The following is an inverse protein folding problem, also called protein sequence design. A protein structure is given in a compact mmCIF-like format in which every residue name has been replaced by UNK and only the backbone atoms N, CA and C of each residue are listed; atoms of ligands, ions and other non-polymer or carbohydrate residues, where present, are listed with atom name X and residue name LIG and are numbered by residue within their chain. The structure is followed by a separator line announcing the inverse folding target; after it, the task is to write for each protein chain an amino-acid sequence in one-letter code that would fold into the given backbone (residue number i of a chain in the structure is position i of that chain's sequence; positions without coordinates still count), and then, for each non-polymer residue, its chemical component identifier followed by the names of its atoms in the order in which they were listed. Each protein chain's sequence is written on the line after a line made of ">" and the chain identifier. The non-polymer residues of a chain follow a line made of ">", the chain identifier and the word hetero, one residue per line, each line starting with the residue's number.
data_IF_705871987297
#
_entry.id   IF_705871987297
#
_cell.length_a   1.000
_cell.length_b   1.000
_cell.length_c   1.000
_cell.angle_alpha   90.00
_cell.angle_beta   90.00
_cell.angle_gamma   90.00
#
_symmetry.space_group_name_H-M   'P 1'
#
loop_
_entity.id
_entity.type
_entity.pdbx_description
1 polymer ?
#
# COMPACT_ATOMS: atom_id res chain seq x y z
N UNK A 1 -31.83 30.52 -15.96
CA UNK A 1 -31.21 29.68 -16.42
C UNK A 1 -29.73 29.62 -16.25
N UNK A 2 -29.20 29.05 -15.39
CA UNK A 2 -27.97 28.95 -15.68
C UNK A 2 -27.47 27.69 -16.13
N UNK A 3 -26.64 26.92 -17.13
CA UNK A 3 -26.56 25.65 -17.72
C UNK A 3 -25.38 25.25 -16.27
N UNK A 4 -25.76 24.18 -16.46
CA UNK A 4 -24.55 23.05 -15.80
C UNK A 4 -23.65 23.22 -16.32
N UNK A 5 -22.79 23.75 -16.17
CA UNK A 5 -21.08 23.49 -16.57
C UNK A 5 -20.89 22.38 -16.41
N UNK A 6 -20.79 21.12 -17.38
CA UNK A 6 -20.71 19.57 -16.81
C UNK A 6 -19.21 19.20 -16.76
N UNK A 7 -19.05 19.26 -15.35
CA UNK A 7 -17.40 18.81 -15.16
C UNK A 7 -17.17 17.79 -15.58
N UNK A 8 -16.60 17.88 -16.69
CA UNK A 8 -16.40 17.36 -18.03
C UNK A 8 -14.98 17.07 -18.45
N UNK A 9 -14.22 17.46 -17.66
CA UNK A 9 -12.37 17.53 -18.00
C UNK A 9 -11.60 17.71 -16.57
N UNK A 10 -12.29 16.39 -15.87
CA UNK A 10 -10.65 15.94 -14.67
C UNK A 10 -9.81 15.20 -15.81
N UNK A 11 -8.68 15.95 -15.77
CA UNK A 11 -7.59 15.95 -15.83
C UNK A 11 -7.36 14.07 -15.85
N UNK A 12 -7.18 13.70 -17.13
CA UNK A 12 -6.73 12.33 -16.84
C UNK A 12 -5.16 12.20 -15.68
N UNK A 13 -4.57 12.98 -15.97
CA UNK A 13 -3.53 12.68 -15.12
C UNK A 13 -3.80 13.43 -13.59
N UNK A 14 -4.83 14.27 -13.29
CA UNK A 14 -4.79 14.48 -12.12
C UNK A 14 -5.65 13.20 -11.34
N UNK A 15 -6.27 12.63 -12.07
CA UNK A 15 -7.09 11.54 -11.73
C UNK A 15 -6.10 10.06 -11.56
N UNK A 16 -5.64 9.87 -12.47
CA UNK A 16 -4.52 9.02 -12.01
C UNK A 16 -3.44 9.09 -10.82
N UNK A 17 -3.02 10.75 -10.38
CA UNK A 17 -2.06 10.61 -9.09
C UNK A 17 -3.29 10.79 -8.01
N UNK A 18 -4.18 10.81 -7.61
CA UNK A 18 -4.93 10.75 -6.99
C UNK A 18 -5.65 9.34 -6.54
N UNK A 19 -5.90 8.63 -7.32
CA UNK A 19 -5.70 7.01 -7.63
C UNK A 19 -4.76 6.70 -7.07
N UNK A 20 -3.43 6.95 -7.40
CA UNK A 20 -2.07 6.05 -6.77
C UNK A 20 -1.80 6.67 -5.44
N UNK A 21 -2.16 8.07 -5.15
CA UNK A 21 -2.34 8.90 -3.59
C UNK A 21 -2.94 8.12 -2.52
N UNK A 22 -3.92 7.31 -3.32
CA UNK A 22 -4.81 6.42 -2.52
C UNK A 22 -4.34 5.12 -1.80
N UNK A 23 -3.98 4.63 -3.16
CA UNK A 23 -3.19 3.30 -3.30
C UNK A 23 -1.99 3.03 -2.01
N UNK A 24 -1.33 4.51 -2.30
CA UNK A 24 -0.04 4.61 -1.53
C UNK A 24 -0.18 4.43 -0.35
N UNK A 25 -1.48 4.94 0.31
CA UNK A 25 -2.25 5.62 1.72
C UNK A 25 -2.63 4.17 2.17
N UNK A 26 -3.26 3.46 1.26
CA UNK A 26 -3.52 2.28 1.82
C UNK A 26 -2.48 1.70 2.38
N UNK A 27 -1.95 0.93 1.07
CA UNK A 27 -0.42 0.47 1.48
C UNK A 27 0.40 1.04 2.65
N UNK A 28 0.79 2.49 3.06
CA UNK A 28 1.68 2.84 3.67
C UNK A 28 0.63 2.46 5.79
N UNK A 29 -0.79 2.52 5.85
CA UNK A 29 -1.62 2.00 6.70
C UNK A 29 -1.49 0.52 7.03
N UNK A 30 -1.41 -0.53 5.73
CA UNK A 30 -1.49 -1.43 5.60
C UNK A 30 0.01 -1.62 6.69
N UNK A 31 1.48 -1.30 6.54
CA UNK A 31 2.31 -1.36 6.76
C UNK A 31 2.34 -1.08 8.50
N UNK A 32 1.96 0.52 8.82
CA UNK A 32 1.32 0.21 10.09
C UNK A 32 0.85 -0.21 11.11
N UNK A 33 0.00 -1.29 10.19
CA UNK A 33 -0.76 -2.30 10.80
C UNK A 33 0.20 -3.53 10.89
N UNK A 34 0.77 -3.68 10.00
CA UNK A 34 1.93 -4.61 10.55
C UNK A 34 2.71 -4.50 11.85
N UNK A 35 3.18 -3.28 11.86
CA UNK A 35 4.15 -2.97 12.94
C UNK A 35 3.16 -2.86 14.69
N UNK A 36 2.03 -3.27 14.53
CA UNK A 36 1.09 -3.36 15.76
C UNK A 36 0.72 -4.92 15.80
N UNK A 37 1.40 -5.77 15.11
CA UNK A 37 0.97 -6.99 15.09
C UNK A 37 1.07 -7.54 16.64
N UNK A 38 -0.08 -8.03 17.43
CA UNK A 38 -0.14 -8.92 18.38
C UNK A 38 0.36 -9.87 18.51
N UNK A 39 0.41 -10.81 17.84
CA UNK A 39 0.14 -12.56 17.57
C UNK A 39 1.20 -13.13 16.46
N UNK A 40 1.74 -14.08 16.40
CA UNK A 40 2.18 -14.07 15.39
C UNK A 40 1.36 -14.47 13.90
N UNK A 41 0.07 -15.06 14.41
CA UNK A 41 -0.81 -14.98 12.73
C UNK A 41 -1.38 -13.91 12.50
N UNK A 42 -1.36 -12.76 13.37
CA UNK A 42 -1.69 -11.82 12.84
C UNK A 42 -0.41 -10.82 11.96
N UNK A 43 0.51 -11.34 12.73
CA UNK A 43 1.47 -10.48 11.92
C UNK A 43 1.30 -11.50 10.03
N UNK A 44 1.43 -12.89 10.18
CA UNK A 44 1.96 -13.14 9.06
C UNK A 44 0.06 -13.03 8.06
N UNK A 45 -0.73 -13.01 8.50
CA UNK A 45 -2.09 -12.41 7.61
C UNK A 45 -1.91 -11.07 7.20
N UNK A 46 -0.91 -10.19 7.74
CA UNK A 46 -1.19 -8.87 7.89
C UNK A 46 -0.26 -8.38 6.49
N UNK A 47 0.94 -9.46 6.73
CA UNK A 47 2.01 -9.47 5.94
C UNK A 47 2.14 -9.95 4.33
N UNK A 48 1.30 -10.52 4.27
CA UNK A 48 0.48 -11.62 3.36
C UNK A 48 -0.02 -10.76 2.91
N UNK A 49 -1.09 -9.33 3.51
CA UNK A 49 -2.09 -8.53 2.37
C UNK A 49 -1.24 -7.49 2.56
N UNK A 50 -0.16 -6.96 2.77
CA UNK A 50 0.69 -5.93 2.59
C UNK A 50 1.65 -6.44 1.22
N UNK A 51 1.97 -7.62 1.24
CA UNK A 51 2.67 -8.11 -0.15
C UNK A 51 1.66 -8.53 -1.44
N UNK A 52 0.41 -8.51 -1.08
CA UNK A 52 -0.49 -8.29 -2.27
C UNK A 52 -0.69 -7.46 -2.73
N UNK A 53 -0.89 -6.76 -1.91
CA UNK A 53 -1.06 -4.73 -2.40
C UNK A 53 0.35 -4.33 -3.47
N UNK A 54 0.99 -4.57 -2.77
CA UNK A 54 2.75 -4.14 -3.40
C UNK A 54 2.56 -4.86 -4.77
N UNK A 55 1.69 -5.79 -5.12
CA UNK A 55 2.31 -6.69 -6.38
C UNK A 55 0.88 -6.18 -7.15
N UNK A 56 -0.05 -6.09 -6.69
CA UNK A 56 -1.18 -4.85 -7.07
C UNK A 56 -1.26 -4.09 -7.84
N UNK A 57 -0.24 -2.93 -6.99
CA UNK A 57 0.29 -1.61 -7.37
C UNK A 57 1.31 -1.75 -8.47
N UNK A 58 1.79 -2.61 -8.78
CA UNK A 58 3.19 -2.77 -9.91
C UNK A 58 2.47 -3.37 -10.98
N UNK A 59 3.21 -2.83 -12.32
CA UNK A 59 4.03 -1.89 -12.40
C UNK A 59 3.40 -0.67 -12.76
N UNK A 60 1.43 -0.58 -12.12
CA UNK A 60 1.02 0.75 -13.10
C UNK A 60 1.18 2.20 -11.94
N UNK A 61 1.27 2.18 -10.51
CA UNK A 61 0.55 2.76 -9.77
C UNK A 61 2.39 2.74 -8.82
N UNK A 62 2.95 2.00 -9.31
CA UNK A 62 4.69 1.75 -8.47
C UNK A 62 5.35 1.43 -9.53
N UNK A 63 6.60 1.46 -9.76
CA UNK A 63 7.25 0.87 -10.43
C UNK A 63 8.01 -0.19 -10.14
N UNK A 64 8.50 -1.04 -10.84
CA UNK A 64 9.32 -2.46 -10.44
C UNK A 64 10.39 -2.03 -9.29
N UNK A 65 11.11 -0.93 -9.36
CA UNK A 65 12.15 -0.79 -8.11
C UNK A 65 11.33 -0.23 -6.86
N UNK A 66 10.71 0.32 -6.98
CA UNK A 66 9.76 0.49 -5.39
C UNK A 66 8.99 -0.95 -5.30
N UNK A 67 8.14 -1.68 -5.81
CA UNK A 67 8.20 -3.10 -5.32
C UNK A 67 8.79 -3.99 -4.74
N UNK A 68 10.39 -3.76 -5.43
CA UNK A 68 11.42 -4.38 -4.68
C UNK A 68 12.11 -3.99 -3.32
N UNK A 69 11.70 -2.23 -3.21
CA UNK A 69 11.91 -1.69 -2.25
C UNK A 69 11.06 -2.15 -1.08
N UNK A 70 9.94 -1.89 -1.66
CA UNK A 70 9.13 -2.07 -0.20
C UNK A 70 8.95 -3.53 0.04
N UNK A 71 8.85 -4.76 -1.28
CA UNK A 71 8.76 -6.24 -0.45
C UNK A 71 9.84 -6.22 0.74
N UNK A 72 10.99 -5.80 0.09
CA UNK A 72 12.10 -5.83 0.98
C UNK A 72 12.29 -5.27 2.81
N UNK A 73 11.47 -3.96 2.64
CA UNK A 73 10.94 -3.08 3.24
C UNK A 73 9.45 -4.08 4.03
N UNK A 74 8.75 -4.77 4.04
CA UNK A 74 8.10 -5.89 4.68
C UNK A 74 8.48 -6.84 5.47
N UNK A 75 9.62 -7.68 4.50
CA UNK A 75 10.27 -8.81 5.34
C UNK A 75 10.91 -8.38 6.30
N UNK A 76 11.69 -7.06 6.31
CA UNK A 76 12.84 -6.70 7.44
C UNK A 76 11.61 -6.32 8.69
N UNK A 77 10.32 -5.83 8.14
CA UNK A 77 9.81 -4.97 9.64
C UNK A 77 8.88 -6.40 10.14
N UNK A 78 8.28 -7.37 9.30
CA UNK A 78 8.20 -8.68 9.75
C UNK A 78 8.97 -9.72 10.37
N UNK A 79 10.40 -9.64 9.80
CA UNK A 79 11.51 -10.43 11.02
C UNK A 79 11.60 -9.69 12.34
N UNK A 80 11.28 -8.50 12.38
CA UNK A 80 11.69 -7.48 13.94
C UNK A 80 10.52 -8.02 14.38
N UNK A 81 9.00 -7.63 13.77
CA UNK A 81 8.12 -8.29 14.45
C UNK A 81 7.93 -9.40 15.25
N UNK A 82 8.11 -10.47 14.28
CA UNK A 82 8.62 -12.00 14.37
C UNK A 82 9.36 -11.58 16.12
N UNK A 83 10.62 -11.28 15.78
CA UNK A 83 11.33 -10.83 16.82
C UNK A 83 11.01 -10.55 18.12
N UNK A 84 10.05 -9.49 18.39
CA UNK A 84 9.32 -8.93 19.10
C UNK A 84 8.65 -9.83 20.05
N UNK A 85 7.96 -10.47 19.18
CA UNK A 85 6.75 -11.61 19.87
C UNK A 85 7.53 -12.81 20.30
N UNK A 86 8.80 -13.19 20.27
CA UNK A 86 9.39 -13.80 21.24
C UNK A 86 9.93 -15.09 20.29
N UNK A 87 10.27 -14.80 18.63
CA UNK A 87 10.63 -15.86 17.62
C UNK A 87 12.05 -15.86 17.63
#
# INVERSE_FOLDING_TARGET
>A
MVNPMTDENEDPMIAFEQSRVEDLAAFYNAMAALSRAATLDQLSVQSDAVQALIREMSPTMISTAEELAFSAQVLAMKDSCRKALGQ
#
